data_IF_748232445429
#
_entry.id   IF_748232445429
#
_cell.length_a   1.000
_cell.length_b   1.000
_cell.length_c   1.000
_cell.angle_alpha   90.00
_cell.angle_beta   90.00
_cell.angle_gamma   90.00
#
_symmetry.space_group_name_H-M   'P 1'
#
loop_
_entity.id
_entity.type
_entity.pdbx_description
1 polymer ?
#
# COMPACT_ATOMS: atom_id res chain seq x y z
N UNK A 1 17.03 52.46 -42.14
CA UNK A 1 17.48 51.53 -42.77
C UNK A 1 16.69 50.36 -42.65
N UNK A 2 15.56 49.83 -43.37
CA UNK A 2 15.41 49.22 -44.44
C UNK A 2 16.09 47.69 -44.01
N UNK A 3 15.29 46.45 -44.20
CA UNK A 3 14.11 45.68 -45.15
C UNK A 3 14.03 44.51 -44.63
N UNK A 4 12.55 44.06 -44.58
CA UNK A 4 12.27 42.96 -45.88
C UNK A 4 12.18 41.92 -44.78
N UNK A 5 11.41 40.86 -45.48
CA UNK A 5 10.67 39.28 -46.27
C UNK A 5 9.09 39.44 -46.05
N UNK A 6 8.84 39.51 -47.59
CA UNK A 6 7.88 39.18 -47.71
C UNK A 6 6.81 38.35 -48.16
N UNK A 7 5.83 38.69 -48.73
CA UNK A 7 4.53 38.07 -48.76
C UNK A 7 4.50 36.70 -49.44
N UNK A 8 3.08 35.94 -49.72
CA UNK A 8 2.56 35.38 -50.46
C UNK A 8 0.82 35.59 -50.70
N UNK A 9 0.47 35.28 -51.48
CA UNK A 9 -1.64 35.76 -51.09
C UNK A 9 -2.16 34.00 -52.38
N UNK A 10 -3.70 33.82 -51.74
CA UNK A 10 -4.31 33.55 -52.70
C UNK A 10 -5.73 33.85 -51.98
N UNK A 11 -6.80 34.02 -53.23
CA UNK A 11 -8.32 34.92 -52.82
C UNK A 11 -8.97 33.53 -53.06
N UNK A 12 -10.53 33.21 -52.87
CA UNK A 12 -11.50 32.73 -53.40
C UNK A 12 -13.00 33.56 -52.57
N UNK A 13 -13.29 33.55 -53.70
CA UNK A 13 -14.76 34.44 -53.81
C UNK A 13 -16.34 34.57 -53.05
N UNK A 14 -17.04 35.38 -53.39
CA UNK A 14 -18.30 35.51 -51.71
C UNK A 14 -19.71 34.49 -52.39
N UNK A 15 -20.25 34.21 -51.45
CA UNK A 15 -21.84 33.64 -51.43
C UNK A 15 -22.82 34.62 -50.85
N UNK A 16 -24.33 34.52 -51.23
CA UNK A 16 -24.81 35.72 -51.63
C UNK A 16 -26.07 35.49 -50.02
N UNK A 17 -26.95 36.57 -50.26
CA UNK A 17 -28.12 36.53 -48.50
C UNK A 17 -29.67 35.86 -48.99
N UNK A 18 -29.56 34.98 -48.14
CA UNK A 18 -31.21 34.58 -47.66
C UNK A 18 -31.90 35.47 -46.04
N UNK A 19 -33.30 35.99 -46.25
CA UNK A 19 -33.90 36.70 -46.00
C UNK A 19 -34.54 36.09 -44.62
N UNK A 20 -35.20 36.33 -43.61
CA UNK A 20 -36.00 35.80 -42.31
C UNK A 20 -37.25 35.61 -42.76
N UNK A 21 -37.88 34.41 -42.16
CA UNK A 21 -39.23 33.94 -41.47
C UNK A 21 -38.95 33.91 -40.11
N UNK A 22 -39.76 34.04 -38.97
CA UNK A 22 -40.32 33.80 -37.88
C UNK A 22 -41.87 32.56 -38.01
N UNK A 23 -41.84 31.63 -37.47
CA UNK A 23 -43.29 31.30 -36.51
C UNK A 23 -42.75 30.60 -35.32
N UNK A 24 -43.38 30.93 -34.48
CA UNK A 24 -43.41 30.49 -33.28
C UNK A 24 -45.08 29.66 -33.27
N UNK A 25 -44.47 28.49 -32.61
CA UNK A 25 -45.54 27.26 -32.59
C UNK A 25 -45.14 27.11 -30.99
N UNK A 26 -45.97 27.48 -29.91
CA UNK A 26 -46.22 26.82 -28.76
C UNK A 26 -46.68 25.68 -28.13
N UNK A 27 -45.93 24.31 -28.30
CA UNK A 27 -46.71 23.44 -28.02
C UNK A 27 -46.53 23.68 -25.94
N UNK A 28 -47.60 23.38 -25.47
CA UNK A 28 -47.89 23.66 -23.84
C UNK A 28 -47.38 22.25 -23.33
N UNK A 29 -46.09 21.98 -22.26
CA UNK A 29 -46.14 20.08 -22.24
C UNK A 29 -46.96 20.11 -20.57
N UNK A 30 -47.54 19.09 -20.75
CA UNK A 30 -48.15 18.50 -19.12
C UNK A 30 -47.05 18.53 -17.69
N UNK A 31 -47.72 19.13 -16.99
CA UNK A 31 -47.24 18.74 -15.46
C UNK A 31 -46.37 17.43 -15.29
N UNK A 32 -44.79 18.01 -15.14
CA UNK A 32 -44.06 16.40 -14.61
C UNK A 32 -44.20 16.52 -13.40
N UNK A 33 -44.75 15.32 -12.50
CA UNK A 33 -44.35 15.31 -10.99
C UNK A 33 -43.53 15.49 -11.17
N UNK A 34 -42.85 16.43 -9.55
CA UNK A 34 -41.15 16.45 -9.15
C UNK A 34 -41.25 14.72 -8.97
N UNK A 35 -40.20 14.29 -9.72
CA UNK A 35 -39.25 13.28 -9.31
C UNK A 35 -38.46 13.98 -7.53
N UNK A 36 -38.73 12.94 -6.80
CA UNK A 36 -38.21 12.88 -5.21
C UNK A 36 -36.97 12.90 -5.85
N UNK A 37 -36.22 13.94 -5.27
CA UNK A 37 -34.42 14.19 -5.18
C UNK A 37 -33.91 12.79 -4.75
N UNK A 38 -32.89 12.33 -5.56
CA UNK A 38 -32.15 11.49 -4.92
C UNK A 38 -31.58 11.91 -3.30
N UNK A 39 -31.58 11.33 -2.53
CA UNK A 39 -30.33 11.32 -1.17
C UNK A 39 -29.15 11.22 -2.15
N UNK A 40 -28.47 12.45 -0.97
CA UNK A 40 -27.03 12.05 -1.27
C UNK A 40 -26.23 10.83 -1.11
N UNK A 41 -26.03 9.89 -2.17
CA UNK A 41 -25.38 9.02 -2.43
C UNK A 41 -24.16 9.65 -3.01
N UNK A 42 -23.18 9.53 -1.27
CA UNK A 42 -21.89 9.98 -1.46
C UNK A 42 -21.06 9.23 -2.76
N UNK A 43 -21.24 9.86 -3.72
CA UNK A 43 -20.19 9.24 -5.24
C UNK A 43 -18.85 9.32 -4.93
N UNK A 44 -18.37 8.04 -4.64
CA UNK A 44 -16.98 7.79 -3.79
C UNK A 44 -16.68 7.56 -4.97
N UNK A 45 -15.57 8.87 -5.37
CA UNK A 45 -14.59 9.02 -6.55
C UNK A 45 -13.44 7.74 -6.38
N UNK A 46 -13.12 7.30 -7.38
CA UNK A 46 -12.04 5.95 -7.65
C UNK A 46 -10.94 6.60 -6.93
N UNK A 47 -10.34 7.89 -6.78
CA UNK A 47 -9.14 8.30 -5.87
C UNK A 47 -9.65 8.16 -4.47
N UNK A 48 -11.05 8.31 -4.12
CA UNK A 48 -11.37 8.70 -2.68
C UNK A 48 -11.28 7.09 -2.25
N UNK A 49 -11.98 6.16 -3.23
CA UNK A 49 -11.53 4.90 -2.89
C UNK A 49 -10.41 4.14 -2.65
N UNK A 50 -9.97 4.57 -3.31
CA UNK A 50 -8.42 4.11 -3.77
C UNK A 50 -8.07 4.62 -2.26
N UNK A 51 -7.69 5.67 -2.27
CA UNK A 51 -7.55 6.33 -0.77
C UNK A 51 -7.80 5.73 0.19
N UNK A 52 -8.78 5.64 0.63
CA UNK A 52 -9.75 4.48 1.75
C UNK A 52 -9.04 2.67 1.76
N UNK A 53 -8.70 2.53 0.65
CA UNK A 53 -7.96 1.22 0.94
C UNK A 53 -6.57 1.67 1.38
N UNK A 54 -6.22 2.79 0.91
CA UNK A 54 -4.84 3.07 1.86
C UNK A 54 -4.70 3.97 3.24
N UNK A 55 -5.95 4.00 3.63
CA UNK A 55 -6.17 3.48 5.28
C UNK A 55 -6.31 2.34 6.06
N UNK A 56 -6.57 0.95 4.92
CA UNK A 56 -6.68 0.22 5.92
C UNK A 56 -8.47 -0.53 6.34
N UNK A 57 -9.05 0.56 6.43
CA UNK A 57 -10.58 0.48 6.59
C UNK A 57 -10.85 -0.88 6.38
N UNK A 58 -10.67 -1.60 5.52
CA UNK A 58 -11.16 -3.05 5.37
C UNK A 58 -10.78 -4.30 6.35
N UNK A 59 -9.84 -3.36 7.27
CA UNK A 59 -9.07 -4.49 8.62
C UNK A 59 -9.34 -3.47 9.47
N UNK A 60 -10.64 -2.42 9.57
CA UNK A 60 -11.21 -2.35 10.81
C UNK A 60 -11.77 -3.44 11.84
N UNK A 61 -11.03 -3.81 12.95
CA UNK A 61 -11.49 -4.96 14.18
C UNK A 61 -10.73 -5.97 13.73
N UNK A 62 -9.68 -5.55 13.16
CA UNK A 62 -9.35 -7.17 13.29
C UNK A 62 -7.91 -7.46 13.99
N UNK A 63 -7.35 -8.67 14.22
CA UNK A 63 -6.44 -8.87 14.85
C UNK A 63 -5.08 -8.53 15.04
N UNK A 64 -3.96 -9.96 15.75
CA UNK A 64 -2.61 -9.94 15.54
C UNK A 64 -3.08 -10.80 14.51
N UNK A 65 -2.07 -10.32 12.94
CA UNK A 65 -1.71 -10.71 11.93
C UNK A 65 0.40 -11.39 12.13
N UNK A 66 0.46 -12.72 12.49
CA UNK A 66 1.73 -12.84 12.35
C UNK A 66 2.54 -13.20 11.06
N UNK A 67 1.39 -13.61 10.13
CA UNK A 67 2.05 -13.01 8.43
C UNK A 67 2.47 -14.90 7.92
N UNK A 68 2.35 -15.75 9.18
CA UNK A 68 2.53 -17.10 8.54
C UNK A 68 2.01 -17.51 7.16
N UNK A 69 1.84 -18.23 6.24
CA UNK A 69 1.26 -18.81 5.00
C UNK A 69 2.35 -19.91 4.23
N UNK A 70 1.46 -21.26 4.67
CA UNK A 70 1.64 -22.43 3.61
C UNK A 70 2.19 -21.90 2.35
N UNK A 71 1.32 -20.69 1.52
CA UNK A 71 1.19 -20.27 0.51
C UNK A 71 2.42 -19.41 -0.19
N UNK A 72 3.36 -19.45 -0.98
CA UNK A 72 4.30 -18.37 -1.52
C UNK A 72 3.86 -16.88 -1.78
N UNK A 73 2.98 -16.94 -1.06
CA UNK A 73 2.83 -15.16 -1.09
C UNK A 73 3.85 -14.23 0.00
N UNK A 74 4.31 -12.71 -1.07
CA UNK A 74 5.08 -12.00 -0.47
C UNK A 74 4.54 -10.54 0.36
N UNK A 75 4.42 -10.43 1.04
CA UNK A 75 3.60 -8.85 1.79
C UNK A 75 4.74 -8.44 1.94
N UNK A 76 5.37 -7.05 1.34
CA UNK A 76 6.32 -6.25 1.81
C UNK A 76 5.82 -4.76 2.61
N UNK A 77 6.47 -4.41 3.88
CA UNK A 77 5.98 -3.79 4.55
C UNK A 77 7.12 -3.14 5.33
N UNK A 78 7.23 -1.53 5.38
CA UNK A 78 7.88 -0.36 5.71
C UNK A 78 7.73 0.29 6.58
N UNK A 79 8.83 0.19 8.01
CA UNK A 79 8.42 0.89 9.34
C UNK A 79 8.99 2.28 9.31
N UNK A 80 9.08 3.20 10.26
CA UNK A 80 9.35 4.11 10.78
C UNK A 80 9.36 5.42 9.73
N UNK A 81 9.33 5.24 8.38
CA UNK A 81 8.76 6.26 7.67
C UNK A 81 8.13 7.66 7.56
N UNK A 82 7.42 8.29 7.09
CA UNK A 82 8.66 8.91 5.99
C UNK A 82 9.85 9.27 6.77
N UNK A 83 11.07 9.03 5.58
CA UNK A 83 12.09 9.67 5.47
C UNK A 83 12.30 10.38 4.39
N UNK A 84 12.76 11.63 3.89
CA UNK A 84 12.37 12.70 3.27
C UNK A 84 13.81 12.12 2.00
N UNK A 85 14.79 11.13 2.30
CA UNK A 85 15.90 10.55 1.52
C UNK A 85 15.67 9.71 1.02
N UNK A 86 15.35 9.16 1.89
CA UNK A 86 14.72 7.27 1.15
C UNK A 86 13.46 7.04 0.52
N UNK A 87 12.42 7.09 1.80
CA UNK A 87 10.99 7.13 1.11
C UNK A 87 11.06 7.89 -0.07
N UNK A 88 10.92 8.74 -0.72
CA UNK A 88 10.86 8.99 -2.16
C UNK A 88 11.64 7.75 -3.66
N UNK A 89 12.71 7.24 -2.53
CA UNK A 89 13.60 6.60 -3.75
C UNK A 89 12.69 5.27 -3.80
N UNK A 90 12.48 4.49 -2.81
CA UNK A 90 11.66 3.46 -2.30
C UNK A 90 10.49 3.14 -3.38
N UNK A 91 9.34 4.60 -2.89
CA UNK A 91 8.55 4.71 -4.30
C UNK A 91 8.80 4.94 -5.60
N UNK A 92 9.62 4.82 -5.79
CA UNK A 92 9.95 4.98 -7.28
C UNK A 92 10.51 3.50 -7.79
N UNK A 93 10.82 2.71 -7.20
CA UNK A 93 11.41 1.19 -7.07
C UNK A 93 9.95 0.56 -7.16
N UNK A 94 9.08 0.74 -5.81
CA UNK A 94 7.91 0.10 -5.84
C UNK A 94 6.76 0.34 -7.35
N UNK A 95 6.89 1.32 -7.96
CA UNK A 95 6.26 2.11 -9.09
C UNK A 95 6.87 0.80 -10.58
N UNK A 96 8.32 1.17 -10.53
CA UNK A 96 9.15 0.33 -11.30
C UNK A 96 8.71 -0.95 -11.61
N UNK A 97 8.63 -1.37 -10.57
CA UNK A 97 8.62 -2.94 -10.07
C UNK A 97 6.93 -3.60 -10.10
N UNK A 98 5.98 -2.36 -10.45
CA UNK A 98 4.87 -2.69 -10.16
C UNK A 98 4.05 -3.28 -8.70
N UNK A 99 5.04 -2.69 -7.56
CA UNK A 99 4.44 -3.70 -6.07
C UNK A 99 4.16 -2.65 -5.53
N UNK A 100 2.87 -2.94 -5.05
CA UNK A 100 2.02 -1.89 -3.91
C UNK A 100 2.64 -2.56 -2.47
N UNK A 101 2.63 -1.99 -1.12
CA UNK A 101 3.51 -2.22 0.07
C UNK A 101 2.68 -1.70 1.25
N UNK A 102 2.85 -2.27 2.37
CA UNK A 102 2.25 -1.08 3.53
C UNK A 102 3.34 -0.39 4.06
N UNK A 103 2.93 0.37 4.83
CA UNK A 103 3.98 1.42 5.35
C UNK A 103 3.41 1.80 6.64
N UNK A 104 4.30 1.54 7.98
CA UNK A 104 3.87 1.70 9.13
C UNK A 104 4.69 3.04 9.57
N UNK A 105 3.74 3.97 10.23
CA UNK A 105 4.34 5.65 10.08
C UNK A 105 4.65 5.63 11.49
N UNK A 106 5.99 6.10 11.61
CA UNK A 106 5.98 7.02 13.15
C UNK A 106 6.03 8.84 12.73
N UNK A 107 4.55 9.01 13.59
CA UNK A 107 4.31 10.35 13.55
C UNK A 107 5.14 11.54 13.92
N UNK A 108 5.90 11.17 14.70
CA UNK A 108 6.65 12.17 15.57
C UNK A 108 7.09 13.50 14.93
N UNK A 109 7.75 13.25 13.59
CA UNK A 109 8.58 14.14 12.67
C UNK A 109 7.37 14.69 12.14
N UNK A 110 6.04 14.08 11.87
CA UNK A 110 5.09 14.72 11.20
C UNK A 110 4.18 15.83 11.83
N UNK A 111 4.49 16.04 13.26
CA UNK A 111 3.74 16.57 14.30
C UNK A 111 4.52 18.13 14.50
N UNK A 112 5.83 18.56 14.12
CA UNK A 112 6.75 19.59 14.00
C UNK A 112 5.95 20.69 12.71
N UNK A 113 6.42 21.89 13.13
CA UNK A 113 6.10 22.97 12.48
C UNK A 113 7.36 22.94 11.98
N UNK A 114 7.13 23.42 10.58
CA UNK A 114 8.38 23.64 9.48
C UNK A 114 8.70 22.90 7.80
N UNK A 115 9.61 23.49 7.03
CA UNK A 115 9.53 22.87 5.94
C UNK A 115 10.21 21.11 5.69
N UNK A 116 10.78 20.92 7.06
CA UNK A 116 10.98 19.24 7.24
C UNK A 116 9.36 18.72 7.34
N UNK A 117 8.79 18.65 8.13
CA UNK A 117 7.47 17.92 8.25
C UNK A 117 6.46 18.26 7.34
N UNK A 118 6.56 19.25 6.50
CA UNK A 118 5.88 19.52 5.02
C UNK A 118 6.28 19.01 4.30
N UNK A 119 7.17 18.58 4.16
CA UNK A 119 8.31 17.25 3.05
C UNK A 119 7.37 16.17 3.45
N UNK A 120 7.43 15.25 5.11
CA UNK A 120 7.36 14.84 5.33
C UNK A 120 5.81 13.65 4.77
N UNK A 121 5.12 14.66 5.48
CA UNK A 121 3.29 15.13 5.42
C UNK A 121 3.13 15.03 3.63
N UNK A 122 4.27 15.86 3.00
CA UNK A 122 3.59 15.72 1.68
C UNK A 122 4.33 13.91 0.69
N UNK A 123 5.08 13.68 1.65
CA UNK A 123 5.23 12.01 1.53
C UNK A 123 4.73 11.16 1.75
N UNK A 124 4.41 11.58 3.26
CA UNK A 124 3.10 10.57 3.36
C UNK A 124 1.58 10.36 2.47
N UNK A 125 1.31 11.44 1.78
CA UNK A 125 0.08 11.73 0.88
C UNK A 125 0.58 11.14 -0.30
N UNK A 126 1.38 11.16 -0.77
CA UNK A 126 2.04 10.45 -1.96
C UNK A 126 2.00 8.81 -2.02
N UNK A 127 2.45 8.32 -0.20
CA UNK A 127 2.42 6.79 -0.36
C UNK A 127 0.91 6.34 -0.51
N UNK A 128 -0.32 7.10 -0.14
CA UNK A 128 -1.40 6.45 -0.09
C UNK A 128 -2.07 7.33 -1.26
N UNK A 129 -1.42 8.28 -2.24
CA UNK A 129 -2.05 8.28 -3.29
C UNK A 129 -1.58 6.78 -4.92
N UNK A 130 -0.26 6.84 -4.66
CA UNK A 130 0.60 5.82 -5.57
C UNK A 130 -0.39 4.27 -4.78
N UNK A 131 -1.26 4.22 -4.53
CA UNK A 131 -1.72 3.15 -3.71
C UNK A 131 -1.14 1.93 -2.91
N UNK A 132 -0.49 2.30 -2.22
CA UNK A 132 -0.10 1.81 -0.75
C UNK A 132 -1.12 1.95 0.04
N UNK A 133 -0.63 1.32 1.32
CA UNK A 133 -1.59 1.33 2.32
C UNK A 133 -0.23 1.18 3.37
N UNK A 134 -1.38 2.63 4.22
CA UNK A 134 -0.52 2.62 5.65
C UNK A 134 -0.90 2.50 6.78
N UNK A 135 -0.15 2.04 7.71
CA UNK A 135 -0.80 1.83 9.40
C UNK A 135 0.30 2.98 10.36
N UNK A 136 -0.31 2.53 11.92
CA UNK A 136 0.16 3.41 12.93
C UNK A 136 1.46 2.44 13.10
N UNK A 137 2.17 3.16 13.11
CA UNK A 137 3.59 2.99 14.12
C UNK A 137 4.10 3.39 15.24
N UNK A 138 2.79 4.34 15.49
CA UNK A 138 2.76 5.10 16.93
C UNK A 138 3.54 6.78 17.10
N UNK A 139 3.48 7.53 17.55
CA UNK A 139 3.82 9.02 17.81
C UNK A 139 5.72 8.50 17.84
N UNK A 140 5.92 8.27 18.93
CA UNK A 140 7.52 8.33 18.99
C UNK A 140 8.37 7.09 19.22
N UNK A 141 7.40 5.80 18.91
CA UNK A 141 8.10 4.74 18.68
C UNK A 141 8.63 3.76 19.88
N UNK A 142 7.97 4.10 20.90
CA UNK A 142 8.10 3.78 22.40
C UNK A 142 7.36 2.03 22.38
N UNK A 143 8.28 1.80 23.25
CA UNK A 143 7.82 0.52 23.59
C UNK A 143 6.80 0.38 24.80
N UNK A 144 5.38 -0.19 23.92
CA UNK A 144 3.97 0.05 24.47
C UNK A 144 3.93 -0.60 25.33
N UNK A 145 4.92 -1.69 25.96
CA UNK A 145 4.01 -2.40 26.96
C UNK A 145 4.72 -1.78 28.36
N UNK A 146 5.94 -0.64 28.02
CA UNK A 146 6.81 0.08 29.34
C UNK A 146 5.83 1.40 29.58
N UNK A 147 4.55 1.57 28.56
CA UNK A 147 3.92 2.93 29.01
C UNK A 147 2.56 2.65 30.01
N UNK A 148 2.20 3.71 30.29
CA UNK A 148 0.62 3.86 30.84
C UNK A 148 -0.21 3.44 29.92
N UNK A 149 -1.34 3.45 30.61
CA UNK A 149 -2.64 3.20 29.56
C UNK A 149 -2.69 4.39 28.92
N UNK A 150 -3.14 5.67 29.60
CA UNK A 150 -2.70 6.89 29.05
C UNK A 150 -2.28 7.53 27.86
N UNK A 151 -0.77 6.59 28.15
CA UNK A 151 0.68 7.08 27.39
C UNK A 151 0.34 6.46 26.04
N UNK A 152 0.18 5.15 26.11
CA UNK A 152 -0.41 4.20 24.80
C UNK A 152 -1.35 4.36 24.05
N UNK A 153 -2.76 5.05 24.41
CA UNK A 153 -3.88 5.91 23.87
C UNK A 153 -3.12 7.05 23.23
N UNK A 154 -2.64 7.58 23.89
CA UNK A 154 -1.51 9.38 23.33
C UNK A 154 -0.70 8.64 22.16
N UNK A 155 -0.30 7.69 22.38
CA UNK A 155 0.71 7.51 20.66
C UNK A 155 0.18 7.06 19.80
N UNK A 156 -1.02 6.75 20.03
CA UNK A 156 -2.14 5.81 19.12
C UNK A 156 -2.73 7.24 18.18
N UNK A 157 -3.52 7.80 19.53
CA UNK A 157 -4.09 8.89 19.11
C UNK A 157 -3.44 10.03 18.01
N UNK A 158 -1.77 10.57 18.63
CA UNK A 158 -1.46 11.31 18.09
C UNK A 158 -1.40 10.72 16.40
N UNK A 159 -0.63 9.74 16.32
CA UNK A 159 -0.45 9.36 15.05
C UNK A 159 -2.06 9.74 14.01
N UNK A 160 -3.29 8.63 14.61
CA UNK A 160 -4.35 9.41 14.19
C UNK A 160 -4.52 10.46 13.78
N UNK A 161 -4.70 11.64 14.42
CA UNK A 161 -4.69 13.17 14.42
C UNK A 161 -3.66 13.31 12.81
N UNK A 162 -2.34 12.91 13.08
CA UNK A 162 -2.12 13.22 11.18
C UNK A 162 -2.26 12.54 10.70
N UNK A 163 -2.67 11.55 10.50
CA UNK A 163 -3.54 10.60 9.42
C UNK A 163 -5.00 11.43 9.46
N UNK A 164 -5.74 11.87 10.01
CA UNK A 164 -7.16 12.66 9.60
C UNK A 164 -6.89 14.36 9.03
N UNK A 165 -5.61 14.74 9.39
CA UNK A 165 -5.22 16.01 9.28
C UNK A 165 -4.68 15.74 7.75
N UNK A 166 -3.85 14.89 7.41
CA UNK A 166 -3.32 14.83 5.84
C UNK A 166 -3.79 13.82 4.97
N UNK A 167 -4.75 12.83 4.91
CA UNK A 167 -4.61 11.89 4.59
C UNK A 167 -6.32 11.76 4.77
N UNK A 168 -7.11 12.95 5.56
CA UNK A 168 -8.58 12.34 5.48
C UNK A 168 -9.53 11.53 6.36
N UNK A 169 -8.87 11.13 7.13
CA UNK A 169 -9.14 10.07 8.54
C UNK A 169 -8.22 8.87 8.47
N UNK A 170 -8.25 8.20 9.55
CA UNK A 170 -7.34 7.24 10.13
C UNK A 170 -7.17 5.87 9.63
N UNK A 171 -5.82 5.26 9.98
CA UNK A 171 -5.92 4.18 9.54
C UNK A 171 -6.23 2.57 10.53
N UNK A 172 -6.56 1.81 10.21
CA UNK A 172 -7.16 0.64 10.97
C UNK A 172 -6.06 -0.68 11.15
N UNK A 173 -4.78 -0.58 10.56
CA UNK A 173 -3.47 -1.00 10.72
C UNK A 173 -2.59 -0.59 11.98
N UNK A 174 -2.30 -0.97 12.91
CA UNK A 174 -1.02 -0.89 13.35
C UNK A 174 -0.10 -1.58 13.71
N UNK A 175 1.26 -1.17 13.66
CA UNK A 175 2.21 -2.28 14.03
C UNK A 175 2.60 -1.83 15.32
N UNK A 176 2.76 -2.31 16.12
CA UNK A 176 3.87 -2.19 18.03
C UNK A 176 5.06 -2.40 17.17
N UNK A 177 5.51 -0.74 17.75
CA UNK A 177 7.49 -1.01 17.99
C UNK A 177 7.73 -2.00 18.10
N UNK A 178 8.94 -2.53 17.39
CA UNK A 178 9.42 -3.56 17.59
C UNK A 178 8.50 -5.00 17.91
N UNK A 179 7.63 -5.11 17.46
CA UNK A 179 6.45 -6.23 17.90
C UNK A 179 6.54 -6.65 19.14
N UNK A 180 6.61 -5.04 20.32
CA UNK A 180 6.31 -5.35 21.48
C UNK A 180 4.87 -5.11 22.21
N UNK A 181 4.44 -6.74 22.45
CA UNK A 181 3.22 -6.47 22.51
C UNK A 181 3.21 -7.18 24.15
N UNK A 182 1.98 -6.29 24.66
CA UNK A 182 1.00 -6.98 26.24
C UNK A 182 -0.93 -7.64 25.76
N UNK A 183 -0.87 -8.72 27.40
CA UNK A 183 -2.37 -8.13 26.90
C UNK A 183 -3.01 -6.94 27.11
N UNK A 184 -2.40 -6.41 28.14
CA UNK A 184 -2.49 -4.75 28.51
C UNK A 184 -3.10 -4.12 26.49
N UNK A 185 -1.59 -3.91 26.08
CA UNK A 185 -1.60 -3.15 25.22
C UNK A 185 -2.54 -3.86 24.01
N UNK A 186 -2.37 -5.06 23.85
CA UNK A 186 -3.38 -5.88 23.17
C UNK A 186 -4.97 -5.26 23.20
N UNK A 187 -4.83 -5.03 24.67
CA UNK A 187 -7.08 -4.61 24.59
C UNK A 187 -6.85 -2.95 24.47
N UNK A 188 -5.87 -2.46 24.84
CA UNK A 188 -5.99 -0.84 24.64
C UNK A 188 -5.47 -0.41 23.00
N UNK A 189 -5.01 -1.36 21.90
CA UNK A 189 -5.05 -1.69 20.69
C UNK A 189 -6.82 -2.14 19.93
N UNK A 190 -7.28 -3.01 20.88
CA UNK A 190 -8.24 -3.55 19.97
C UNK A 190 -9.50 -2.84 20.27
N UNK A 191 -9.42 -1.81 21.52
CA UNK A 191 -10.32 -0.89 22.03
C UNK A 191 -10.58 0.27 21.18
N UNK A 192 -9.71 0.52 20.56
CA UNK A 192 -9.15 1.34 19.62
C UNK A 192 -9.79 0.84 17.82
N UNK A 193 -10.04 -0.27 17.78
CA UNK A 193 -10.51 -0.89 16.52
C UNK A 193 -9.18 -1.08 15.61
N UNK A 194 -8.02 -1.32 16.28
CA UNK A 194 -7.00 -1.69 15.40
C UNK A 194 -6.54 -3.43 15.09
N UNK A 195 -6.27 -3.49 13.90
CA UNK A 195 -5.61 -4.50 13.31
C UNK A 195 -4.34 -4.12 13.59
N UNK A 196 -3.30 -5.66 14.52
CA UNK A 196 -2.42 -5.24 14.93
C UNK A 196 -1.43 -6.44 13.39
N UNK A 197 -0.71 -5.79 13.01
CA UNK A 197 0.22 -6.43 11.78
C UNK A 197 1.66 -6.85 12.53
N UNK A 198 2.38 -8.02 12.56
CA UNK A 198 3.88 -8.26 12.66
C UNK A 198 4.25 -8.88 11.86
N UNK A 199 5.25 -9.81 11.76
CA UNK A 199 6.00 -10.16 10.24
C UNK A 199 6.57 -11.46 10.74
N UNK A 200 6.56 -12.90 9.66
CA UNK A 200 7.40 -13.63 10.29
C UNK A 200 8.75 -13.84 9.29
N UNK A 201 9.02 -12.76 8.45
CA UNK A 201 10.48 -12.42 7.56
C UNK A 201 10.59 -11.50 7.75
N UNK A 202 11.61 -11.62 9.06
CA UNK A 202 12.49 -10.38 9.11
C UNK A 202 13.74 -10.38 8.23
N UNK A 203 14.18 -9.20 7.80
CA UNK A 203 15.20 -8.72 6.69
C UNK A 203 16.40 -8.22 7.55
N UNK A 204 16.41 -8.34 8.84
CA UNK A 204 17.50 -7.84 10.10
C UNK A 204 18.31 -6.57 9.50
N UNK A 205 17.36 -5.31 8.56
CA UNK A 205 17.85 -4.63 8.05
C UNK A 205 18.52 -3.26 9.36
N UNK A 206 18.11 -2.91 10.04
CA UNK A 206 17.95 -1.82 11.16
C UNK A 206 19.48 -2.70 12.14
N UNK A 207 19.90 -4.14 11.50
CA UNK A 207 21.46 -4.37 12.25
C UNK A 207 22.43 -4.54 11.32
N UNK A 208 22.29 -4.14 10.01
CA UNK A 208 23.39 -3.84 9.00
C UNK A 208 23.45 -2.64 8.26
N UNK A 209 23.94 -2.44 7.39
CA UNK A 209 24.37 -0.84 6.71
C UNK A 209 24.77 -1.28 5.15
N UNK A 210 24.87 -2.49 4.86
CA UNK A 210 24.70 -2.92 3.40
C UNK A 210 23.68 -3.65 2.81
N UNK A 211 23.06 -3.50 1.55
CA UNK A 211 22.29 -4.01 0.90
C UNK A 211 22.31 -5.47 0.68
N UNK A 212 23.42 -6.07 0.52
CA UNK A 212 23.63 -7.36 0.06
C UNK A 212 23.56 -8.10 1.40
N UNK A 213 23.75 -7.87 2.82
CA UNK A 213 23.52 -8.77 4.15
C UNK A 213 22.07 -8.65 4.17
N UNK A 214 21.38 -7.44 3.97
CA UNK A 214 19.83 -7.53 4.19
C UNK A 214 19.10 -8.58 3.13
N UNK A 215 19.95 -8.87 1.45
CA UNK A 215 18.84 -9.65 0.61
C UNK A 215 19.17 -11.28 1.89
N UNK A 216 20.68 -11.39 2.07
CA UNK A 216 21.28 -12.81 2.33
C UNK A 216 20.57 -13.01 3.54
N UNK A 217 20.27 -12.37 4.66
CA UNK A 217 19.05 -12.50 5.38
C UNK A 217 17.89 -12.38 5.09
N UNK A 218 17.38 -11.99 4.13
CA UNK A 218 15.73 -12.21 3.55
C UNK A 218 16.34 -13.56 3.58
N UNK A 219 16.87 -14.17 2.52
CA UNK A 219 16.85 -15.22 1.23
C UNK A 219 16.61 -16.58 2.15
N UNK A 220 17.40 -15.98 3.44
CA UNK A 220 18.07 -17.30 4.53
C UNK A 220 17.12 -17.70 5.69
N UNK A 221 15.82 -16.51 5.92
CA UNK A 221 14.90 -16.55 6.53
C UNK A 221 13.59 -17.18 6.21
N UNK A 222 13.53 -16.82 4.89
CA UNK A 222 12.32 -17.55 3.74
C UNK A 222 12.43 -19.09 3.88
N UNK A 223 13.72 -19.43 3.25
CA UNK A 223 14.61 -20.69 3.16
C UNK A 223 14.23 -21.74 4.02
N UNK A 224 14.45 -20.90 6.05
CA UNK A 224 14.07 -21.50 7.18
C UNK A 224 12.85 -21.85 7.30
N UNK A 225 11.82 -20.77 7.31
CA UNK A 225 10.95 -20.49 7.41
C UNK A 225 10.03 -21.89 6.69
N UNK A 226 10.43 -21.51 5.63
CA UNK A 226 10.06 -23.12 4.17
C UNK A 226 9.86 -24.13 5.31
N UNK A 227 11.62 -24.65 5.06
CA UNK A 227 11.83 -26.05 6.03
C UNK A 227 11.41 -26.41 7.46
N UNK A 228 11.35 -25.37 8.09
CA UNK A 228 11.15 -25.83 9.59
C UNK A 228 9.56 -25.53 10.00
N UNK A 229 8.40 -25.06 9.16
CA UNK A 229 7.94 -24.63 9.49
C UNK A 229 6.38 -24.73 8.52
N UNK A 230 6.93 -25.08 7.15
CA UNK A 230 6.27 -25.24 5.98
C UNK A 230 5.77 -23.76 5.54
N UNK A 231 5.95 -22.95 6.41
CA UNK A 231 5.66 -21.56 5.76
C UNK A 231 6.27 -21.10 4.40
N UNK A 232 5.70 -21.10 3.37
CA UNK A 232 6.53 -20.88 2.11
C UNK A 232 6.51 -19.02 1.71
N UNK A 233 6.31 -18.20 2.24
CA UNK A 233 5.82 -16.72 2.35
C UNK A 233 5.50 -16.32 3.86
N UNK A 234 5.05 -14.64 3.62
CA UNK A 234 4.30 -14.23 4.39
C UNK A 234 4.21 -12.78 4.21
N UNK A 235 4.80 -11.88 5.52
CA UNK A 235 4.75 -10.38 5.53
C UNK A 235 6.20 -10.25 6.06
N UNK A 236 7.00 -9.00 5.01
CA UNK A 236 8.19 -9.26 5.43
C UNK A 236 8.36 -7.35 5.98
N UNK A 237 9.07 -7.71 6.83
CA UNK A 237 9.53 -6.72 7.74
C UNK A 237 11.06 -6.09 6.99
N UNK A 238 10.85 -4.32 7.06
CA UNK A 238 11.89 -3.53 6.11
C UNK A 238 11.81 -2.39 7.04
N UNK A 239 12.78 -1.42 6.63
CA UNK A 239 12.45 0.19 7.16
C UNK A 239 13.09 0.87 6.00
N UNK A 240 12.26 2.11 5.64
CA UNK A 240 12.54 2.67 4.30
C UNK A 240 12.97 3.89 5.11
N UNK A 241 13.71 4.31 6.35
CA UNK A 241 14.74 5.13 6.81
C UNK A 241 15.94 4.76 6.30
N UNK A 242 16.68 3.64 5.88
CA UNK A 242 17.91 2.76 5.64
C UNK A 242 18.19 2.88 4.29
N UNK A 243 19.32 3.40 3.60
CA UNK A 243 19.44 3.52 2.37
C UNK A 243 19.66 1.95 1.75
N UNK A 244 20.10 1.47 2.67
CA UNK A 244 20.52 -0.16 2.57
C UNK A 244 19.22 -1.27 2.22
N UNK A 245 18.29 -0.54 3.19
CA UNK A 245 17.31 -1.46 3.07
C UNK A 245 16.37 -1.11 1.77
N UNK A 246 15.88 0.60 1.10
CA UNK A 246 15.87 1.03 0.01
C UNK A 246 17.12 -0.09 -1.42
N UNK A 247 17.77 -0.13 -1.20
CA UNK A 247 18.73 -0.62 -2.53
C UNK A 247 18.24 -2.07 -2.15
N UNK A 248 18.24 -2.90 -1.04
CA UNK A 248 18.03 -4.02 -1.11
C UNK A 248 16.45 -4.70 -1.73
N UNK A 249 15.71 -4.11 -1.39
CA UNK A 249 14.13 -4.08 -1.80
C UNK A 249 14.00 -4.39 -3.33
N UNK A 250 14.45 -3.83 -4.42
CA UNK A 250 14.72 -3.92 -5.87
C UNK A 250 15.63 -5.91 -5.94
N UNK A 251 16.71 -5.51 -5.89
CA UNK A 251 17.07 -7.08 -5.28
C UNK A 251 16.41 -8.19 -4.65
N UNK A 252 15.80 -8.22 -3.92
CA UNK A 252 14.47 -9.20 -3.43
C UNK A 252 13.82 -9.34 -4.18
N UNK A 253 13.06 -8.45 -5.15
CA UNK A 253 12.65 -8.64 -6.01
C UNK A 253 12.97 -9.32 -7.35
N UNK A 254 14.29 -8.87 -7.32
CA UNK A 254 14.68 -9.58 -8.82
C UNK A 254 15.18 -11.26 -8.08
N UNK A 255 15.97 -11.24 -6.90
CA UNK A 255 15.66 -12.39 -6.96
C UNK A 255 14.62 -13.48 -6.78
N UNK A 256 13.48 -13.12 -5.98
CA UNK A 256 11.94 -13.92 -6.35
C UNK A 256 11.67 -13.96 -7.25
N UNK A 257 12.03 -13.45 -8.49
CA UNK A 257 11.52 -13.78 -10.20
C UNK A 257 12.18 -14.49 -10.47
N UNK A 258 13.80 -14.32 -9.98
CA UNK A 258 14.44 -15.30 -10.62
C UNK A 258 14.44 -16.83 -10.02
N UNK A 259 13.91 -16.71 -8.61
CA UNK A 259 13.49 -18.64 -8.05
C UNK A 259 12.08 -18.58 -8.89
N UNK A 260 11.16 -17.43 -9.13
CA UNK A 260 9.83 -18.09 -9.74
C UNK A 260 10.29 -18.34 -11.27
N UNK A 261 11.42 -18.58 -11.96
CA UNK A 261 11.79 -19.33 -13.45
C UNK A 261 11.99 -20.46 -13.26
N UNK A 262 12.83 -20.74 -12.03
CA UNK A 262 12.74 -22.12 -11.76
C UNK A 262 11.76 -23.02 -11.02
N UNK A 263 10.84 -22.74 -10.26
CA UNK A 263 9.62 -22.92 -10.48
C UNK A 263 8.88 -23.09 -10.86
N UNK A 264 8.88 -22.44 -12.47
CA UNK A 264 8.13 -22.54 -12.90
C UNK A 264 8.59 -24.04 -13.75
N UNK A 265 9.41 -24.03 -14.35
CA UNK A 265 10.22 -25.52 -14.55
C UNK A 265 10.16 -26.62 -13.99
N UNK A 266 9.68 -26.25 -12.82
CA UNK A 266 9.97 -27.80 -11.81
C UNK A 266 8.02 -27.71 -11.67
N UNK A 267 7.93 -27.29 -12.24
CA UNK A 267 6.05 -26.90 -12.14
C UNK A 267 5.26 -26.36 -10.73
N UNK A 268 5.87 -26.34 -9.61
CA UNK A 268 5.78 -25.64 -8.50
C UNK A 268 4.98 -24.24 -8.06
N UNK A 269 4.43 -24.23 -6.93
CA UNK A 269 3.60 -22.55 -7.13
C UNK A 269 4.88 -21.29 -6.64
N UNK A 270 4.24 -20.19 -7.64
CA UNK A 270 5.57 -19.67 -7.96
C UNK A 270 4.92 -18.31 -6.94
N UNK A 271 6.57 -17.61 -6.51
CA UNK A 271 6.27 -16.32 -5.43
C UNK A 271 5.54 -15.14 -6.05
N UNK A 272 4.38 -14.41 -5.39
CA UNK A 272 3.50 -14.02 -5.52
C UNK A 272 3.87 -12.66 -4.57
N UNK A 273 4.07 -11.80 -5.13
CA UNK A 273 4.22 -10.13 -4.53
C UNK A 273 2.48 -9.93 -4.48
N UNK A 274 1.88 -9.76 -3.07
CA UNK A 274 0.53 -9.51 -2.71
C UNK A 274 0.85 -7.99 -2.49
N UNK A 275 -0.30 -7.60 -1.83
CA UNK A 275 -0.57 -6.07 -1.79
C UNK A 275 -2.05 -5.96 -1.27
N UNK A 276 -2.63 -6.96 -0.69
CA UNK A 276 -3.90 -7.53 0.44
C UNK A 276 -3.16 -8.26 1.49
N UNK A 277 -3.28 -7.39 2.76
CA UNK A 277 -2.58 -8.14 4.08
C UNK A 277 -3.93 -8.88 4.61
N UNK A 278 -5.30 -9.19 3.89
CA UNK A 278 -6.15 -9.90 3.72
C UNK A 278 -5.77 -11.33 3.46
N UNK A 279 -5.15 -12.15 2.47
CA UNK A 279 -4.45 -12.94 1.93
C UNK A 279 -3.88 -13.52 3.37
N UNK A 280 -3.03 -12.80 4.39
CA UNK A 280 -2.13 -13.63 5.67
C UNK A 280 -3.00 -13.96 6.81
N UNK A 281 -4.96 -13.61 6.51
CA UNK A 281 -5.43 -13.50 7.79
C UNK A 281 -6.73 -13.72 7.39
N UNK A 282 -7.77 -14.85 8.20
CA UNK A 282 -8.98 -14.43 8.13
C UNK A 282 -8.89 -13.82 9.52
N UNK A 283 -10.27 -12.61 9.05
CA UNK A 283 -11.35 -12.20 9.72
C UNK A 283 -11.41 -12.77 11.49
N UNK A 284 -10.78 -12.63 12.55
CA UNK A 284 -11.63 -13.55 14.05
C UNK A 284 -12.86 -12.76 14.09
N UNK A 285 -13.53 -13.13 13.98
CA UNK A 285 -15.28 -12.44 14.62
C UNK A 285 -15.36 -12.29 15.91
N UNK A 286 -15.49 -12.87 16.63
CA UNK A 286 -15.60 -12.57 18.43
C UNK A 286 -14.51 -13.25 19.33
N UNK A 287 -13.30 -12.90 18.45
CA UNK A 287 -12.18 -13.06 19.48
C UNK A 287 -11.76 -11.93 20.59
N UNK A 288 -11.53 -12.50 21.67
CA UNK A 288 -10.46 -12.14 22.43
C UNK A 288 -9.58 -11.26 21.69
N UNK A 289 -9.39 -9.68 22.64
CA UNK A 289 -8.15 -8.84 21.99
C UNK A 289 -6.87 -9.17 22.98
N UNK A 290 -5.84 -9.31 21.16
CA UNK A 290 -4.47 -10.08 20.95
C UNK A 290 -4.53 -11.49 20.40
N UNK A 291 -5.16 -12.18 20.51
CA UNK A 291 -5.40 -13.32 20.31
C UNK A 291 -4.42 -13.11 18.37
N UNK A 292 -4.08 -13.95 18.26
CA UNK A 292 -3.31 -14.48 16.46
C UNK A 292 -4.63 -15.04 15.92
N UNK A 293 -4.76 -14.24 14.57
CA UNK A 293 -5.38 -14.74 13.19
C UNK A 293 -5.04 -16.22 13.13
N UNK A 294 -5.59 -16.72 13.25
CA UNK A 294 -5.50 -18.28 12.37
C UNK A 294 -5.03 -18.07 11.05
N UNK A 295 -4.01 -18.81 10.13
CA UNK A 295 -3.53 -18.29 9.04
C UNK A 295 -4.53 -18.42 8.02
N UNK A 296 -4.53 -17.82 6.94
CA UNK A 296 -5.77 -17.04 5.90
C UNK A 296 -5.38 -18.55 5.01
N UNK A 297 -6.49 -19.08 4.66
CA UNK A 297 -6.59 -19.61 3.64
C UNK A 297 -7.61 -19.28 2.57
N UNK A 298 -6.95 -18.29 1.43
CA UNK A 298 -7.65 -17.69 0.42
C UNK A 298 -8.05 -18.95 -0.29
N UNK A 299 -9.32 -18.74 -1.02
CA UNK A 299 -9.55 -19.78 -1.53
C UNK A 299 -8.82 -19.94 -2.47
N UNK A 300 -8.97 -21.38 -3.23
CA UNK A 300 -8.78 -21.83 -4.39
C UNK A 300 -8.70 -21.23 -5.75
N UNK A 301 -9.75 -21.02 -5.81
CA UNK A 301 -10.15 -20.35 -7.35
C UNK A 301 -9.57 -18.63 -7.01
N UNK A 302 -8.94 -18.05 -6.26
CA UNK A 302 -8.27 -16.91 -5.99
C UNK A 302 -6.49 -17.25 -6.24
N UNK A 303 -6.09 -18.34 -5.41
CA UNK A 303 -5.08 -18.60 -5.83
C UNK A 303 -4.35 -19.39 -7.10
N UNK A 304 -5.04 -20.00 -7.46
CA UNK A 304 -5.33 -20.59 -9.35
C UNK A 304 -5.32 -19.42 -10.08
N UNK A 305 -6.02 -18.69 -9.98
CA UNK A 305 -5.98 -17.74 -10.56
C UNK A 305 -5.03 -16.20 -10.74
N UNK A 306 -4.63 -16.34 -9.63
CA UNK A 306 -3.61 -15.39 -9.31
C UNK A 306 -2.19 -16.03 -10.23
N UNK A 307 -1.90 -17.22 -9.85
CA UNK A 307 -0.51 -18.46 -10.15
C UNK A 307 -0.74 -18.55 -12.12
N UNK A 308 -2.12 -18.15 -12.54
CA UNK A 308 -2.39 -18.87 -13.57
C UNK A 308 -1.53 -17.48 -14.45
N UNK A 309 -2.20 -15.98 -13.70
CA UNK A 309 -1.71 -14.99 -14.78
C UNK A 309 0.05 -14.76 -14.11
N UNK A 310 0.62 -15.34 -13.15
CA UNK A 310 1.74 -15.29 -12.35
C UNK A 310 2.54 -16.20 -13.36
N UNK A 311 2.41 -17.42 -13.98
CA UNK A 311 3.03 -17.85 -14.84
C UNK A 311 3.18 -17.48 -16.05
N UNK A 312 2.22 -17.30 -16.91
CA UNK A 312 1.76 -16.13 -17.65
C UNK A 312 3.15 -15.09 -18.01
N UNK A 313 3.16 -14.07 -17.13
CA UNK A 313 4.15 -13.37 -17.40
C UNK A 313 5.70 -13.81 -16.74
N UNK A 314 6.05 -14.81 -15.50
CA UNK A 314 7.13 -14.99 -15.61
C UNK A 314 7.72 -16.33 -16.98
N UNK A 315 6.78 -16.95 -17.52
CA UNK A 315 7.35 -17.50 -19.12
C UNK A 315 7.77 -16.36 -19.60
N UNK A 316 6.87 -14.95 -19.69
CA UNK A 316 7.15 -14.17 -21.00
C UNK A 316 9.12 -13.56 -20.40
N UNK A 317 8.86 -13.53 -19.00
CA UNK A 317 10.14 -12.92 -18.63
C UNK A 317 11.57 -13.96 -18.66
N UNK A 318 11.23 -15.48 -18.49
CA UNK A 318 12.09 -16.41 -18.56
C UNK A 318 13.19 -16.18 -20.03
N UNK A 319 11.93 -16.57 -20.67
CA UNK A 319 12.08 -17.17 -22.13
C UNK A 319 12.51 -15.85 -22.92
N UNK A 320 12.55 -14.49 -22.22
CA UNK A 320 13.49 -13.29 -23.17
C UNK A 320 15.38 -13.49 -22.35
N UNK A 321 15.26 -14.09 -21.41
CA UNK A 321 16.53 -14.43 -20.98
C UNK A 321 17.23 -15.16 -21.22
N UNK A 322 16.59 -16.27 -21.97
CA UNK A 322 17.09 -17.25 -22.28
C UNK A 322 17.70 -16.72 -23.78
N UNK A 323 17.16 -16.40 -24.16
CA UNK A 323 16.93 -15.81 -25.86
C UNK A 323 18.44 -14.39 -25.86
N UNK A 324 18.71 -13.98 -24.93
CA UNK A 324 19.88 -13.31 -24.66
C UNK A 324 21.13 -13.90 -24.69
#
# INVERSE_FOLDING_TARGET
AERSIEHEHVTVAPTRPVAPVALVRTFRAAPVEPTPAPAPDLVITADEARARRGLGEAYADGLVLTGATPHRLILFTFDDGPDRRTTPRLLRHLDELGVRAVFFITSQRLHEPGARALAERGILRDIVRRGHVVGNHTRNHEQLPLLDASDVLAELGDTDRVFEEELGGRSWLMRPPGGSRSPRVDRLVASRGYTQVLWNLGTGDFQVRDADSVVETFVRVLQRRELDHGERGGIVLMHDTHDWSVEAFPRIVGWLRDRNCELLEAGEELYDIVDDPALFFAARGDAEPGTEAPIAEPSETILAARQARLREVTSQRCGRLASR
#
